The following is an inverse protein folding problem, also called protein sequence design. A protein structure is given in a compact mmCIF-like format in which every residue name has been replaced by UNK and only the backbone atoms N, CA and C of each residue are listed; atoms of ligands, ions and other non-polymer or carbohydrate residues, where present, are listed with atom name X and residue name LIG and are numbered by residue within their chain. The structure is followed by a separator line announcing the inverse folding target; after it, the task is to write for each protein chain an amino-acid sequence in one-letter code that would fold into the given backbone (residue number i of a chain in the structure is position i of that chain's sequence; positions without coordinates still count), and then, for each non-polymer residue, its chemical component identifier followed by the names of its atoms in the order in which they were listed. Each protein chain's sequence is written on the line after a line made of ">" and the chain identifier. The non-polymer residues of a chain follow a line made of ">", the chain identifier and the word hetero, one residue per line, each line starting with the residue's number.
data_IF_938158016497
#
_entry.id   IF_938158016497
#
_cell.length_a   1.000
_cell.length_b   1.000
_cell.length_c   1.000
_cell.angle_alpha   90.00
_cell.angle_beta   90.00
_cell.angle_gamma   90.00
#
_symmetry.space_group_name_H-M   'P 1'
#
loop_
_entity.id
_entity.type
_entity.pdbx_description
1 polymer ?
#
# COMPACT_ATOMS: atom_id res chain seq x y z
N UNK A 1 -18.81 9.26 -23.70
CA UNK A 1 -17.96 8.97 -22.61
C UNK A 1 -17.40 7.50 -22.95
N UNK A 2 -16.54 7.59 -23.01
CA UNK A 2 -16.43 6.20 -23.66
C UNK A 2 -16.69 4.74 -22.97
N UNK A 3 -16.41 3.42 -23.14
CA UNK A 3 -16.79 2.63 -22.51
C UNK A 3 -15.80 2.08 -21.36
N UNK A 4 -14.51 2.21 -21.75
CA UNK A 4 -13.47 2.43 -20.71
C UNK A 4 -13.71 2.79 -19.70
N UNK A 5 -14.20 4.84 -20.01
CA UNK A 5 -14.53 5.14 -18.65
C UNK A 5 -15.33 5.26 -17.70
N UNK A 6 -16.18 4.65 -18.32
CA UNK A 6 -18.01 3.98 -17.84
C UNK A 6 -17.13 3.14 -16.72
N UNK A 7 -16.78 1.79 -17.38
CA UNK A 7 -16.11 0.41 -16.44
C UNK A 7 -15.14 1.23 -15.13
N UNK A 8 -14.56 2.36 -15.27
CA UNK A 8 -13.33 2.35 -14.68
C UNK A 8 -14.04 3.16 -13.30
N UNK A 9 -15.06 4.48 -13.55
CA UNK A 9 -16.22 4.43 -13.37
C UNK A 9 -17.07 4.00 -11.82
N UNK A 10 -17.78 2.83 -12.91
CA UNK A 10 -18.34 2.06 -11.68
C UNK A 10 -17.58 1.11 -10.64
N UNK A 11 -15.89 0.63 -11.66
CA UNK A 11 -15.19 -0.06 -10.43
C UNK A 11 -14.70 1.07 -9.35
N UNK A 12 -14.33 2.20 -9.20
CA UNK A 12 -14.09 3.01 -8.63
C UNK A 12 -15.54 3.14 -7.42
N UNK A 13 -16.51 3.55 -7.92
CA UNK A 13 -17.50 3.25 -7.40
C UNK A 13 -17.82 2.66 -6.41
N UNK A 14 -17.50 1.01 -7.03
CA UNK A 14 -17.73 -0.29 -6.23
C UNK A 14 -16.76 -0.45 -4.92
N UNK A 15 -15.43 0.08 -5.61
CA UNK A 15 -14.38 -0.25 -4.32
C UNK A 15 -14.87 0.94 -3.14
N UNK A 16 -15.38 2.44 -3.76
CA UNK A 16 -15.41 2.64 -1.96
C UNK A 16 -16.55 2.58 -1.19
N UNK A 17 -17.59 1.96 -2.11
CA UNK A 17 -18.98 1.60 -1.14
C UNK A 17 -19.12 0.57 -0.90
N UNK A 18 -17.74 -0.54 -0.95
CA UNK A 18 -17.35 -1.99 -0.28
C UNK A 18 -16.17 -2.02 0.23
N UNK A 19 -15.29 -0.65 0.12
CA UNK A 19 -14.23 -0.30 0.99
C UNK A 19 -14.54 -1.17 2.29
N UNK A 20 -13.35 -2.02 2.68
CA UNK A 20 -13.19 -2.01 4.06
C UNK A 20 -13.04 -1.38 5.20
N UNK A 21 -13.44 -1.95 6.33
CA UNK A 21 -13.11 -0.75 7.41
C UNK A 21 -11.81 -0.36 7.53
N UNK A 22 -10.88 0.78 7.85
CA UNK A 22 -10.07 0.91 8.42
C UNK A 22 -9.91 1.04 9.80
N UNK A 23 -8.66 0.42 10.25
CA UNK A 23 -8.41 0.42 11.35
C UNK A 23 -7.95 1.49 12.18
N UNK A 24 -8.80 2.16 13.50
CA UNK A 24 -7.58 3.22 14.07
C UNK A 24 -5.96 2.78 14.44
N UNK A 25 -5.09 3.11 13.85
CA UNK A 25 -3.72 2.99 14.00
C UNK A 25 -3.26 2.95 16.17
N UNK A 26 -2.94 1.77 16.32
CA UNK A 26 -2.03 1.70 18.17
C UNK A 26 -0.79 1.78 17.71
N UNK A 27 -0.43 2.71 18.07
CA UNK A 27 0.73 3.09 18.17
C UNK A 27 2.08 2.05 19.06
N UNK A 28 1.22 1.25 19.62
CA UNK A 28 2.48 0.07 20.54
C UNK A 28 2.28 -1.13 19.84
N UNK A 29 1.53 -1.26 18.59
CA UNK A 29 1.74 -2.76 17.50
C UNK A 29 2.37 -2.05 16.55
N UNK A 30 3.26 -3.24 16.17
CA UNK A 30 4.18 -2.23 15.42
C UNK A 30 3.58 -2.51 14.05
N UNK A 31 3.93 -1.87 12.88
CA UNK A 31 3.26 -2.16 11.76
C UNK A 31 3.57 -2.84 10.94
N UNK A 32 2.83 -3.24 9.27
CA UNK A 32 3.20 -4.28 8.43
C UNK A 32 3.10 -3.73 7.13
N UNK A 33 4.13 -3.21 6.39
CA UNK A 33 3.66 -2.03 5.28
C UNK A 33 3.90 -2.86 4.05
N UNK A 34 2.81 -3.51 3.36
CA UNK A 34 2.74 -4.43 1.94
C UNK A 34 2.77 -2.66 1.03
N UNK A 35 4.05 -3.27 -0.29
CA UNK A 35 4.53 -2.81 -1.16
C UNK A 35 4.14 -3.41 -2.18
N UNK A 36 3.69 -2.81 -3.40
CA UNK A 36 3.81 -3.32 -5.04
C UNK A 36 4.13 -1.97 -5.90
N UNK A 37 4.83 -3.21 -6.70
CA UNK A 37 5.27 -2.03 -7.59
C UNK A 37 4.83 -2.45 -9.15
N UNK A 38 4.39 -1.92 -10.06
CA UNK A 38 4.32 -2.14 -11.57
C UNK A 38 4.35 -1.20 -12.74
N UNK A 39 4.69 -1.71 -14.18
CA UNK A 39 5.05 -0.51 -15.29
C UNK A 39 3.79 0.48 -15.34
N UNK A 40 2.52 0.50 -14.58
CA UNK A 40 1.39 1.57 -14.55
C UNK A 40 1.87 2.32 -13.25
N UNK A 41 2.18 2.03 -12.23
CA UNK A 41 1.88 2.53 -10.68
C UNK A 41 2.63 1.71 -9.64
N UNK A 42 2.85 2.65 -8.76
CA UNK A 42 3.34 2.31 -7.38
C UNK A 42 2.07 2.37 -6.40
N UNK A 43 1.80 1.13 -5.33
CA UNK A 43 1.06 1.06 -4.52
C UNK A 43 1.70 0.71 -3.51
N UNK A 44 1.12 1.08 -2.04
CA UNK A 44 1.10 0.48 -0.51
C UNK A 44 0.20 0.53 0.22
N UNK A 45 0.21 -0.89 1.36
CA UNK A 45 -0.94 -0.60 2.50
C UNK A 45 -0.53 -1.05 2.92
N UNK A 46 -0.68 -0.08 4.38
CA UNK A 46 -0.18 -0.11 5.92
C UNK A 46 -1.25 -0.67 6.38
N UNK A 47 -0.57 -1.85 7.24
CA UNK A 47 -1.70 -2.69 8.00
C UNK A 47 -1.59 -2.48 9.12
N UNK A 48 -2.00 -3.49 10.37
CA UNK A 48 -1.83 -3.57 11.56
C UNK A 48 -2.45 -4.87 12.07
N UNK A 49 -1.91 -6.18 13.13
CA UNK A 49 -2.64 -6.82 13.31
C UNK A 49 -3.02 -6.88 14.83
N UNK A 50 -4.24 -6.50 14.92
CA UNK A 50 -5.20 -6.11 16.17
C UNK A 50 -5.55 -7.74 16.53
N UNK A 51 -6.11 -7.77 18.40
CA UNK A 51 -6.88 -8.75 18.68
C UNK A 51 -8.19 -8.24 19.18
N UNK A 52 -9.41 -8.85 18.39
CA UNK A 52 -10.78 -9.23 17.87
C UNK A 52 -10.92 -9.74 18.40
N UNK A 53 -12.27 -10.04 19.23
CA UNK A 53 -12.85 -10.96 19.80
C UNK A 53 -11.78 -11.92 19.89
N UNK A 54 -10.52 -11.64 20.52
CA UNK A 54 -10.24 -12.94 20.96
C UNK A 54 -9.50 -13.48 20.15
N UNK A 55 -9.06 -12.88 19.06
CA UNK A 55 -8.50 -13.09 17.76
C UNK A 55 -7.23 -12.29 16.97
N UNK A 56 -6.16 -12.70 16.76
CA UNK A 56 -5.61 -11.85 15.90
C UNK A 56 -6.12 -11.49 14.69
N UNK A 57 -6.42 -10.54 14.38
CA UNK A 57 -7.16 -9.80 13.09
C UNK A 57 -6.18 -8.78 12.49
N UNK A 58 -5.42 -8.93 10.86
CA UNK A 58 -4.88 -8.49 10.14
C UNK A 58 -5.92 -6.80 9.72
N UNK A 59 -6.11 -5.87 10.30
CA UNK A 59 -6.50 -4.65 8.99
C UNK A 59 -5.75 -3.84 8.83
N UNK A 60 -6.70 -3.01 8.02
CA UNK A 60 -5.74 -2.02 6.89
C UNK A 60 -6.10 -0.73 7.31
N UNK A 61 -4.88 -0.11 8.01
CA UNK A 61 -4.87 1.54 8.45
C UNK A 61 -4.78 2.33 7.28
N UNK A 62 -4.04 2.14 6.18
CA UNK A 62 -3.80 3.09 5.29
C UNK A 62 -3.75 2.65 3.56
N UNK A 63 -3.86 3.23 2.53
CA UNK A 63 -3.88 2.39 1.06
C UNK A 63 -3.22 3.96 0.45
N UNK A 64 -2.37 3.97 -0.31
CA UNK A 64 -1.76 4.93 -1.09
C UNK A 64 -1.48 4.24 -2.35
N UNK A 65 -1.79 5.13 -3.38
CA UNK A 65 -0.87 4.72 -4.65
C UNK A 65 -0.93 5.69 -5.59
N UNK A 66 0.00 5.62 -6.94
CA UNK A 66 0.68 6.42 -7.68
C UNK A 66 0.77 6.12 -8.76
N UNK A 67 0.59 7.32 -9.78
CA UNK A 67 0.98 6.57 -11.08
C UNK A 67 2.28 6.82 -11.00
N UNK A 68 3.33 6.29 -12.19
CA UNK A 68 4.77 6.09 -12.35
C UNK A 68 5.33 7.26 -13.39
N UNK A 69 6.40 7.85 -12.76
CA UNK A 69 6.88 8.93 -13.90
C UNK A 69 7.39 8.07 -15.37
N UNK A 70 7.55 9.03 -16.45
CA UNK A 70 7.73 8.68 -17.69
C UNK A 70 9.27 8.08 -17.55
N UNK A 71 10.05 8.68 -16.45
CA UNK A 71 11.32 8.70 -15.91
C UNK A 71 11.72 7.57 -15.25
N UNK A 72 10.65 6.90 -14.25
CA UNK A 72 10.75 5.75 -13.32
C UNK A 72 9.96 4.49 -14.36
N UNK A 73 9.76 4.57 -15.85
CA UNK A 73 9.51 3.58 -16.34
C UNK A 73 10.17 3.09 -17.18
N UNK A 74 11.58 3.22 -17.08
CA UNK A 74 12.45 2.53 -17.42
C UNK A 74 13.42 1.98 -16.42
N UNK A 75 13.01 1.54 -14.91
CA UNK A 75 13.52 0.83 -14.09
C UNK A 75 13.06 -0.84 -14.42
N UNK A 76 13.86 -1.48 -13.65
CA UNK A 76 13.68 -2.73 -14.01
C UNK A 76 12.38 -3.48 -13.09
N UNK A 77 12.12 -4.33 -12.51
CA UNK A 77 11.07 -4.47 -11.51
C UNK A 77 11.49 -4.68 -10.44
N UNK A 78 12.36 -4.70 -9.95
CA UNK A 78 13.12 -4.91 -8.32
C UNK A 78 13.55 -3.57 -7.88
N UNK A 79 13.98 -2.00 -8.77
CA UNK A 79 14.36 -1.06 -8.68
C UNK A 79 13.25 -0.40 -8.66
N UNK A 80 12.14 -0.85 -9.20
CA UNK A 80 10.66 -0.37 -9.31
C UNK A 80 9.79 -0.52 -8.01
N UNK A 81 9.95 -1.81 -7.33
CA UNK A 81 9.55 -2.57 -5.68
C UNK A 81 10.62 -1.43 -4.98
N UNK A 82 11.93 -1.31 -4.75
CA UNK A 82 12.75 -0.24 -4.04
C UNK A 82 12.21 1.40 -4.07
N UNK A 83 11.72 1.60 -5.49
CA UNK A 83 11.41 2.79 -5.63
C UNK A 83 10.00 3.15 -5.14
N UNK A 84 8.99 1.98 -4.82
CA UNK A 84 7.73 1.86 -4.13
C UNK A 84 8.07 2.25 -2.58
N UNK A 85 9.12 1.54 -1.99
CA UNK A 85 9.52 1.57 -0.43
C UNK A 85 9.77 3.06 -0.31
N UNK A 86 10.64 3.29 -1.10
CA UNK A 86 11.67 4.71 -0.70
C UNK A 86 10.06 5.96 -0.38
N UNK A 87 9.36 5.78 -1.73
CA UNK A 87 8.38 6.79 -2.12
C UNK A 87 6.80 6.18 -0.53
N UNK A 88 6.53 5.07 -0.04
CA UNK A 88 6.03 4.52 1.29
C UNK A 88 6.67 5.16 2.19
N UNK A 89 8.27 5.24 2.49
CA UNK A 89 8.17 5.84 3.67
C UNK A 89 8.40 6.77 3.45
N UNK A 90 8.49 8.03 3.02
CA UNK A 90 8.87 9.32 2.90
C UNK A 90 7.13 9.86 3.33
N UNK A 91 6.12 8.88 2.55
CA UNK A 91 4.51 9.73 2.36
C UNK A 91 4.06 9.21 3.68
N UNK A 92 4.39 8.31 4.34
CA UNK A 92 4.14 7.25 6.10
C UNK A 92 5.25 7.78 7.13
N UNK A 93 6.02 8.79 6.65
CA UNK A 93 6.49 9.56 7.94
C UNK A 93 6.36 9.36 9.45
N UNK A 94 4.78 10.29 9.33
CA UNK A 94 4.34 10.26 10.31
C UNK A 94 3.66 9.13 10.68
N UNK A 95 3.89 7.68 10.18
CA UNK A 95 3.40 6.32 11.11
C UNK A 95 4.67 5.91 11.47
N UNK A 96 5.54 5.47 10.23
CA UNK A 96 6.49 4.83 10.27
C UNK A 96 8.20 5.08 11.43
N UNK A 97 7.90 6.89 11.18
CA UNK A 97 9.26 7.22 12.02
C UNK A 97 9.38 6.64 13.09
N UNK A 98 10.78 6.21 13.50
CA UNK A 98 11.18 6.03 14.74
C UNK A 98 10.71 4.27 15.51
N UNK A 99 9.59 3.83 14.34
CA UNK A 99 8.95 2.55 14.96
C UNK A 99 9.63 1.19 14.19
N UNK A 100 9.45 0.46 14.95
CA UNK A 100 9.88 -1.30 14.10
C UNK A 100 8.50 -1.36 13.63
N UNK A 101 8.59 -2.03 11.99
CA UNK A 101 7.65 -2.23 11.72
C UNK A 101 8.25 -3.57 10.17
N UNK A 102 7.33 -4.34 9.79
CA UNK A 102 7.88 -5.61 8.89
C UNK A 102 7.34 -4.66 7.55
N UNK A 103 8.03 -4.87 6.15
CA UNK A 103 7.75 -4.74 5.16
C UNK A 103 7.75 -5.79 4.22
N UNK A 104 6.37 -6.21 2.92
CA UNK A 104 6.11 -6.90 2.45
C UNK A 104 6.35 -7.00 1.30
N UNK A 105 7.01 -7.96 0.39
CA UNK A 105 7.03 -7.76 -0.99
C UNK A 105 7.48 -9.28 -1.11
N UNK A 106 7.15 -9.30 -2.77
CA UNK A 106 7.04 -10.81 -3.29
C UNK A 106 8.52 -10.31 -4.31
N UNK A 107 8.96 -9.60 -3.98
CA UNK A 107 10.73 -9.32 -4.72
C UNK A 107 11.51 -10.14 -3.67
N UNK A 108 12.02 -11.10 -4.81
CA UNK A 108 13.33 -11.65 -3.62
C UNK A 108 14.57 -10.68 -3.74
N UNK A 109 15.20 -9.93 -4.80
CA UNK A 109 15.75 -8.78 -4.68
C UNK A 109 15.75 -7.80 -3.37
N UNK A 110 14.92 -8.03 -2.71
CA UNK A 110 14.51 -6.72 -1.46
C UNK A 110 14.41 -8.12 0.01
N UNK A 111 14.75 -9.10 -0.14
CA UNK A 111 14.62 -10.01 0.96
C UNK A 111 15.85 -10.42 1.58
#
# INVERSE_FOLDING_TARGET
>A
MTHERIKAYEKIRKALTEAPLLLIPDWNIPFELYIDACGEGLGEALHQVHIIDDKPTEGQVCHMSRQIKPTEARYGPSQMECLCLVWALEKLHYYLYGKVFEVITDCNAMK
#
